data_IF_485602683215
#
_entry.id   IF_485602683215
#
_cell.length_a   1.000
_cell.length_b   1.000
_cell.length_c   1.000
_cell.angle_alpha   90.00
_cell.angle_beta   90.00
_cell.angle_gamma   90.00
#
_symmetry.space_group_name_H-M   'P 1'
#
loop_
_entity.id
_entity.type
_entity.pdbx_description
1 polymer ?
#
# COMPACT_ATOMS: atom_id res chain seq x y z
N UNK A 1 -10.58 11.95 -4.02
CA UNK A 1 -10.09 11.41 -2.83
C UNK A 1 -8.52 11.62 -2.30
N UNK A 2 -8.57 11.21 -0.68
CA UNK A 2 -6.91 11.63 -0.37
C UNK A 2 -6.17 10.29 -0.70
N UNK A 3 -4.63 10.70 -1.56
CA UNK A 3 -3.94 9.52 -1.11
C UNK A 3 -2.48 9.64 -0.72
N UNK A 4 -1.88 8.59 -0.76
CA UNK A 4 -0.17 8.68 0.14
C UNK A 4 0.58 8.45 -0.98
N UNK A 5 1.43 9.28 -1.87
CA UNK A 5 2.04 9.21 -2.94
C UNK A 5 3.47 8.26 -2.22
N UNK A 6 3.99 7.60 -2.93
CA UNK A 6 4.67 6.15 -1.98
C UNK A 6 6.40 6.96 -2.81
N UNK A 7 6.76 7.11 -3.47
CA UNK A 7 7.87 8.20 -3.89
C UNK A 7 8.45 8.98 -3.25
N UNK A 8 7.18 9.88 -2.50
CA UNK A 8 7.62 11.03 -1.47
C UNK A 8 7.44 11.14 -0.32
N UNK A 9 6.57 9.94 0.21
CA UNK A 9 5.81 9.91 1.31
C UNK A 9 4.84 11.25 1.82
N UNK A 10 4.12 11.64 0.67
CA UNK A 10 3.32 13.13 1.25
C UNK A 10 1.58 12.41 0.37
N UNK A 11 1.31 13.28 1.16
CA UNK A 11 -0.39 12.97 0.84
C UNK A 11 -0.83 13.95 0.14
N UNK A 12 -1.34 13.15 -1.04
CA UNK A 12 -2.11 14.21 -2.21
C UNK A 12 -3.60 14.50 -2.42
N UNK A 13 -3.95 15.15 -2.79
CA UNK A 13 -5.75 15.69 -2.95
C UNK A 13 -5.76 15.28 -4.46
N UNK A 14 -6.88 14.47 -4.82
CA UNK A 14 -6.61 13.74 -6.17
C UNK A 14 -7.79 14.15 -6.31
N UNK A 15 -8.54 14.93 -7.42
CA UNK A 15 -9.98 15.35 -7.73
C UNK A 15 -10.80 13.65 -8.47
N UNK A 16 -11.56 13.72 -8.15
CA UNK A 16 -12.37 11.84 -8.96
C UNK A 16 -12.48 11.95 -10.09
N UNK A 17 -12.23 12.73 -10.76
CA UNK A 17 -12.23 13.24 -12.01
C UNK A 17 -10.71 12.56 -12.71
N UNK A 18 -9.79 12.96 -11.71
CA UNK A 18 -8.56 12.78 -12.31
C UNK A 18 -8.04 11.79 -11.95
N UNK A 19 -8.92 10.87 -11.24
CA UNK A 19 -8.13 9.05 -10.98
C UNK A 19 -8.26 8.44 -12.09
N UNK A 20 -7.18 8.13 -12.94
CA UNK A 20 -7.26 7.28 -14.22
C UNK A 20 -6.19 6.36 -13.27
N UNK A 21 -6.83 5.28 -13.41
CA UNK A 21 -6.30 3.77 -13.21
C UNK A 21 -5.19 2.95 -13.69
N UNK A 22 -4.84 3.46 -14.93
CA UNK A 22 -3.57 3.10 -15.58
C UNK A 22 -2.95 3.61 -14.73
N UNK A 23 -2.60 5.57 -14.78
CA UNK A 23 -1.77 5.93 -14.14
C UNK A 23 -1.55 6.32 -12.79
N UNK A 24 -2.50 5.93 -11.61
CA UNK A 24 -3.03 5.86 -10.45
C UNK A 24 -2.96 5.13 -9.86
N UNK A 25 -1.61 3.60 -9.07
CA UNK A 25 -1.97 2.70 -9.00
C UNK A 25 -2.33 2.94 -7.48
N UNK A 26 -3.48 3.15 -6.88
CA UNK A 26 -3.56 3.29 -5.67
C UNK A 26 -3.68 1.97 -4.75
N UNK A 27 -3.22 1.53 -3.73
CA UNK A 27 -3.14 0.36 -2.79
C UNK A 27 -4.42 0.93 -1.73
N UNK A 28 -5.62 0.71 -1.29
CA UNK A 28 -6.34 0.41 -0.23
C UNK A 28 -6.27 -0.33 0.48
N UNK A 29 -5.12 0.25 1.78
CA UNK A 29 -4.92 -0.74 2.64
C UNK A 29 -6.37 -0.34 4.02
N UNK A 30 -6.92 -1.03 3.92
CA UNK A 30 -8.13 -1.29 4.39
C UNK A 30 -8.83 -2.83 4.17
N UNK A 31 -8.94 -3.96 4.97
CA UNK A 31 -9.40 -3.77 6.26
C UNK A 31 -7.94 -4.98 6.92
N UNK A 32 -8.47 -5.36 8.13
CA UNK A 32 -7.47 -6.64 8.75
C UNK A 32 -8.26 -7.74 8.10
N UNK A 33 -7.31 -8.33 7.29
CA UNK A 33 -7.60 -10.00 6.43
C UNK A 33 -6.92 -10.90 7.31
N UNK A 34 -6.15 -10.53 8.21
CA UNK A 34 -5.08 -11.75 8.77
C UNK A 34 -5.05 -11.41 10.24
N UNK A 35 -4.96 -12.21 11.08
CA UNK A 35 -4.43 -12.27 12.43
C UNK A 35 -3.07 -11.01 12.64
N UNK A 36 -3.59 -10.07 13.61
CA UNK A 36 -2.44 -9.06 13.68
C UNK A 36 -0.72 -9.35 13.70
N UNK A 37 -0.44 -10.41 13.62
CA UNK A 37 0.60 -11.07 13.46
C UNK A 37 1.04 -11.10 11.75
N UNK A 38 -0.16 -11.42 11.36
CA UNK A 38 0.30 -11.89 9.59
C UNK A 38 0.26 -10.47 8.41
N UNK A 39 0.07 -9.44 9.31
CA UNK A 39 -0.61 -7.93 9.01
C UNK A 39 1.05 -6.79 8.66
N UNK A 40 0.89 -6.69 7.32
CA UNK A 40 1.60 -5.51 7.15
C UNK A 40 1.40 -3.94 7.56
N UNK A 41 2.10 -3.82 8.54
CA UNK A 41 1.88 -2.11 9.55
C UNK A 41 2.63 -1.07 8.51
N UNK A 42 1.82 0.16 8.29
CA UNK A 42 2.77 1.22 7.91
C UNK A 42 4.22 1.04 8.40
N UNK A 43 4.37 1.09 9.74
CA UNK A 43 5.73 1.00 10.10
C UNK A 43 6.52 0.29 9.77
N UNK A 44 6.55 -0.88 9.78
CA UNK A 44 6.71 -2.51 9.17
C UNK A 44 7.21 -1.72 7.49
N UNK A 45 6.60 -1.29 6.94
CA UNK A 45 6.89 -0.44 5.21
C UNK A 45 7.82 0.65 5.22
N UNK A 46 8.01 1.40 6.28
CA UNK A 46 8.90 2.66 6.18
C UNK A 46 10.36 2.03 6.89
N UNK A 47 10.34 1.53 7.87
CA UNK A 47 11.56 0.66 8.67
C UNK A 47 12.24 -0.25 7.81
N UNK A 48 12.15 -0.68 6.24
CA UNK A 48 12.26 -1.54 5.68
C UNK A 48 12.71 -2.71 5.88
N UNK A 49 11.54 -3.44 7.05
CA UNK A 49 11.62 -4.71 7.51
C UNK A 49 11.60 -6.06 6.26
N UNK A 50 12.15 -6.83 6.48
CA UNK A 50 12.02 -8.47 5.88
C UNK A 50 10.44 -8.60 6.20
N UNK A 51 9.59 -8.32 5.58
CA UNK A 51 8.22 -8.91 5.38
C UNK A 51 7.75 -9.97 4.62
N UNK A 52 8.59 -10.64 4.11
CA UNK A 52 8.32 -11.94 3.49
C UNK A 52 7.41 -13.16 3.74
N UNK A 53 7.98 -13.02 5.39
CA UNK A 53 7.40 -13.82 5.71
C UNK A 53 6.03 -13.95 6.04
N UNK A 54 5.36 -12.15 6.09
CA UNK A 54 4.32 -11.56 6.48
C UNK A 54 3.48 -12.02 5.38
N UNK A 55 2.00 -13.03 5.84
CA UNK A 55 1.05 -13.00 4.44
C UNK A 55 0.76 -12.29 4.06
N UNK A 56 0.08 -10.40 4.55
CA UNK A 56 -0.11 -9.38 4.39
C UNK A 56 0.97 -8.66 3.26
N UNK A 57 2.11 -9.21 2.99
CA UNK A 57 2.98 -8.74 1.90
C UNK A 57 2.38 -8.98 1.01
N UNK A 58 2.21 -10.23 0.77
CA UNK A 58 1.82 -10.99 -0.83
C UNK A 58 0.83 -9.88 -1.19
N UNK A 59 -0.23 -9.09 -0.96
CA UNK A 59 -1.09 -8.44 -1.47
C UNK A 59 -0.39 -7.26 -1.88
N UNK A 60 -0.05 -6.91 -1.01
CA UNK A 60 1.02 -5.47 -1.78
C UNK A 60 2.03 -5.72 -2.53
N UNK A 61 2.77 -7.12 -2.71
CA UNK A 61 3.67 -7.01 -3.99
C UNK A 61 2.44 -7.87 -4.54
N UNK A 62 1.55 -8.14 -4.67
CA UNK A 62 0.63 -8.46 -6.33
C UNK A 62 0.08 -6.88 -6.42
N UNK A 63 -0.51 -6.29 -5.36
CA UNK A 63 -0.87 -5.13 -6.04
C UNK A 63 -0.16 -3.68 -6.56
N UNK A 64 1.43 -3.68 -6.16
CA UNK A 64 2.19 -3.30 -6.70
C UNK A 64 2.76 -3.39 -7.89
N UNK A 65 3.08 -4.71 -7.93
CA UNK A 65 3.34 -5.65 -9.43
C UNK A 65 5.46 -5.79 -9.01
N UNK A 66 5.55 -5.32 -7.33
CA UNK A 66 6.64 -5.46 -6.95
C UNK A 66 7.34 -6.98 -7.26
N UNK A 67 8.95 -6.90 -8.16
CA UNK A 67 9.07 -7.85 -8.65
C UNK A 67 10.17 -8.98 -7.56
#
# INVERSE_FOLDING_TARGET
>A
MRFLKTTTLSFEEIPDSDITLPQNRYAILSHRWFPDEDEVTYDDVILACDLSERRGWAKIKGFCELV
#
